data_IF_714525883127
#
_entry.id   IF_714525883127
#
_cell.length_a   1.000
_cell.length_b   1.000
_cell.length_c   1.000
_cell.angle_alpha   90.00
_cell.angle_beta   90.00
_cell.angle_gamma   90.00
#
_symmetry.space_group_name_H-M   'P 1'
#
loop_
_entity.id
_entity.type
_entity.pdbx_description
1 polymer ?
#
# COMPACT_ATOMS: atom_id res chain seq x y z
N UNK A 1 -18.44 76.23 33.98
CA UNK A 1 -19.26 74.88 33.45
C UNK A 1 -18.10 74.05 32.75
N UNK A 2 -17.41 73.21 33.04
CA UNK A 2 -16.43 72.44 32.49
C UNK A 2 -17.14 71.57 31.68
N UNK A 3 -17.05 71.33 30.73
CA UNK A 3 -17.34 70.06 29.26
C UNK A 3 -16.19 69.67 29.89
N UNK A 4 -15.91 68.02 29.91
CA UNK A 4 -15.25 67.07 29.57
C UNK A 4 -15.06 66.59 28.08
N UNK A 5 -14.44 66.27 27.77
CA UNK A 5 -14.34 65.77 26.00
C UNK A 5 -14.33 64.54 26.21
N UNK A 6 -14.87 63.20 26.32
CA UNK A 6 -14.49 61.74 26.15
C UNK A 6 -13.62 61.30 24.96
N UNK A 7 -12.53 60.75 24.65
CA UNK A 7 -12.34 60.27 23.36
C UNK A 7 -12.05 59.00 23.79
N UNK A 8 -13.02 58.21 22.94
CA UNK A 8 -12.87 57.03 22.99
C UNK A 8 -11.67 56.17 21.74
N UNK A 9 -11.14 55.55 22.70
CA UNK A 9 -10.10 54.74 21.96
C UNK A 9 -10.47 53.56 21.26
N UNK A 10 -10.87 53.28 19.99
CA UNK A 10 -11.31 52.23 19.30
C UNK A 10 -10.04 51.39 19.66
N UNK A 11 -9.68 50.09 20.28
CA UNK A 11 -8.87 48.83 20.14
C UNK A 11 -9.35 48.20 19.12
N UNK A 12 -8.83 48.45 17.94
CA UNK A 12 -9.13 46.91 16.55
C UNK A 12 -8.41 45.90 16.74
N UNK A 13 -9.26 44.42 17.37
CA UNK A 13 -8.76 43.46 17.57
C UNK A 13 -8.44 43.43 16.51
N UNK A 14 -7.00 42.74 16.06
CA UNK A 14 -6.19 41.68 15.00
C UNK A 14 -6.80 40.26 15.04
N UNK A 15 -7.57 39.50 14.33
CA UNK A 15 -7.90 38.71 14.21
C UNK A 15 -6.49 37.63 13.78
N UNK A 16 -5.56 37.21 14.77
CA UNK A 16 -4.53 36.46 13.97
C UNK A 16 -5.10 34.85 13.66
N UNK A 17 -5.59 34.78 12.37
CA UNK A 17 -6.01 33.37 11.75
C UNK A 17 -5.21 32.21 12.53
N UNK A 18 -5.38 31.62 13.51
CA UNK A 18 -4.53 30.48 14.03
C UNK A 18 -5.09 29.55 13.04
N UNK A 19 -4.38 29.18 11.92
CA UNK A 19 -4.21 27.82 10.83
C UNK A 19 -4.81 26.16 11.68
N UNK A 20 -5.78 26.28 12.32
CA UNK A 20 -5.87 24.87 13.12
C UNK A 20 -5.48 23.95 12.10
N UNK A 21 -4.57 23.10 12.83
CA UNK A 21 -4.05 22.01 12.02
C UNK A 21 -5.16 20.89 13.07
N UNK A 22 -6.64 20.70 12.20
CA UNK A 22 -6.97 19.46 12.92
C UNK A 22 -6.43 18.55 13.52
N UNK A 23 -6.32 18.59 14.63
CA UNK A 23 -5.27 16.83 14.92
C UNK A 23 -6.47 15.66 14.65
N UNK A 24 -5.86 14.76 13.31
CA UNK A 24 -7.07 14.25 12.14
C UNK A 24 -6.75 13.18 13.65
N UNK A 25 -8.05 12.38 14.37
CA UNK A 25 -8.35 11.15 15.01
C UNK A 25 -7.39 10.16 14.26
N UNK A 26 -6.96 9.46 15.70
CA UNK A 26 -6.20 8.04 15.22
C UNK A 26 -6.78 7.26 14.32
N UNK A 27 -5.85 7.25 13.21
CA UNK A 27 -6.04 6.26 11.83
C UNK A 27 -7.45 5.48 12.22
N UNK A 28 -8.43 5.86 10.76
CA UNK A 28 -9.85 4.97 10.84
C UNK A 28 -9.58 3.51 10.58
N UNK A 29 -8.51 3.32 9.94
CA UNK A 29 -8.15 2.27 8.65
C UNK A 29 -8.17 2.44 7.15
N UNK A 30 -7.70 1.82 6.62
CA UNK A 30 -7.93 1.98 4.92
C UNK A 30 -9.25 1.79 5.15
N UNK A 31 -9.74 2.69 4.12
CA UNK A 31 -11.39 2.90 3.56
C UNK A 31 -11.48 1.78 2.72
N UNK A 32 -12.91 1.51 3.04
CA UNK A 32 -13.62 -0.17 2.12
C UNK A 32 -13.30 0.72 0.59
N UNK A 33 -12.94 -0.65 -0.51
CA UNK A 33 -13.34 -0.40 -1.74
C UNK A 33 -15.11 0.01 -2.05
N UNK A 34 -14.66 1.33 -2.80
CA UNK A 34 -16.54 1.34 -3.06
C UNK A 34 -17.69 0.57 -3.52
N UNK A 35 -17.19 -0.31 -4.02
CA UNK A 35 -17.93 -1.74 -4.58
C UNK A 35 -18.33 -2.68 -3.64
N UNK A 36 -17.76 -2.56 -2.44
CA UNK A 36 -17.80 -3.39 -1.35
C UNK A 36 -17.95 -2.49 0.38
N UNK A 37 -18.91 -1.21 0.47
CA UNK A 37 -18.26 -0.37 1.49
C UNK A 37 -18.47 -0.78 2.88
N UNK A 38 -19.16 -2.56 2.80
CA UNK A 38 -19.68 -3.10 3.94
C UNK A 38 -18.36 -4.24 4.74
N UNK A 39 -17.36 -4.13 3.83
CA UNK A 39 -16.41 -5.13 3.88
C UNK A 39 -15.02 -4.11 4.31
N UNK A 40 -14.66 -3.95 5.49
CA UNK A 40 -13.02 -3.40 5.87
C UNK A 40 -11.83 -3.93 4.84
N UNK A 41 -11.33 -3.12 4.22
CA UNK A 41 -9.41 -3.28 4.22
C UNK A 41 -8.76 -3.97 5.69
N UNK A 42 -8.98 -5.08 5.76
CA UNK A 42 -8.15 -5.62 7.06
C UNK A 42 -8.86 -4.91 8.63
N UNK A 43 -9.19 -5.65 9.45
CA UNK A 43 -9.32 -4.32 11.12
C UNK A 43 -8.04 -3.62 10.46
N UNK A 44 -8.81 -2.32 11.97
CA UNK A 44 -8.14 -1.15 11.95
C UNK A 44 -6.92 -1.69 12.78
N UNK A 45 -6.51 -2.71 13.19
CA UNK A 45 -5.75 -3.58 14.00
C UNK A 45 -4.85 -3.94 13.37
N UNK A 46 -4.76 -4.16 12.19
CA UNK A 46 -3.92 -5.12 10.93
C UNK A 46 -2.63 -3.93 10.92
N UNK A 47 -1.03 -4.76 10.78
CA UNK A 47 -0.64 -4.47 10.24
C UNK A 47 -0.30 -3.23 9.16
N UNK A 48 -0.91 -3.35 8.14
CA UNK A 48 -0.89 -2.11 7.22
C UNK A 48 -1.49 -0.92 7.48
N UNK A 49 -2.49 -1.04 8.77
CA UNK A 49 -3.23 -0.05 8.71
C UNK A 49 -2.58 0.72 10.07
N UNK A 50 -1.24 0.15 10.82
CA UNK A 50 -0.57 0.57 11.76
C UNK A 50 0.44 1.64 11.12
N UNK A 51 0.24 3.04 12.19
CA UNK A 51 1.11 4.78 11.94
C UNK A 51 2.46 3.50 12.31
N UNK A 52 3.41 4.24 11.62
CA UNK A 52 5.10 4.18 12.03
C UNK A 52 5.89 5.54 11.87
N UNK A 53 5.05 6.95 11.79
CA UNK A 53 5.63 7.85 12.07
C UNK A 53 6.24 8.22 13.53
N UNK A 54 5.59 7.76 14.35
CA UNK A 54 6.45 7.75 15.86
C UNK A 54 7.65 6.58 16.04
N UNK A 55 7.87 5.66 14.93
CA UNK A 55 8.39 4.27 15.28
C UNK A 55 10.06 5.22 15.16
N UNK A 56 11.00 3.95 15.97
CA UNK A 56 12.34 4.47 15.96
C UNK A 56 12.89 4.08 14.27
N UNK A 57 13.94 4.92 13.84
CA UNK A 57 14.55 4.45 12.81
C UNK A 57 15.63 2.98 13.19
N UNK A 58 15.68 2.01 12.24
CA UNK A 58 16.17 1.15 12.45
C UNK A 58 17.48 1.38 12.45
N UNK A 59 18.32 0.37 13.47
CA UNK A 59 19.68 0.53 13.00
C UNK A 59 20.89 0.63 11.92
N UNK A 60 20.44 -0.45 10.85
CA UNK A 60 20.98 -0.07 9.61
C UNK A 60 20.42 0.51 8.62
N UNK A 61 19.36 1.45 8.62
CA UNK A 61 18.72 1.72 7.93
C UNK A 61 19.37 2.85 7.28
N UNK A 62 20.65 3.29 7.22
CA UNK A 62 21.42 4.35 6.59
C UNK A 62 22.26 3.20 5.48
N UNK A 63 22.29 1.83 5.73
CA UNK A 63 23.47 0.78 5.31
C UNK A 63 22.64 0.55 4.01
N UNK A 64 21.06 0.37 4.26
CA UNK A 64 19.81 -0.25 3.16
C UNK A 64 20.03 0.89 2.43
N UNK A 65 19.37 2.07 2.93
CA UNK A 65 19.05 3.30 1.70
C UNK A 65 20.24 3.52 0.56
N UNK A 66 21.70 3.66 1.40
CA UNK A 66 22.67 3.75 0.67
C UNK A 66 23.20 2.19 -0.48
N UNK A 67 22.85 1.20 -0.24
CA UNK A 67 22.71 0.63 -1.45
C UNK A 67 21.69 0.07 -2.49
N UNK A 68 20.55 1.05 -2.19
CA UNK A 68 19.43 1.19 -3.35
C UNK A 68 19.54 2.32 -3.97
N UNK A 69 19.21 2.16 -5.27
CA UNK A 69 19.54 3.49 -6.51
C UNK A 69 19.04 4.21 -5.55
N UNK A 70 19.70 5.94 -5.67
CA UNK A 70 18.96 7.13 -5.70
C UNK A 70 18.31 7.54 -6.61
N UNK A 71 16.60 6.97 -6.44
CA UNK A 71 16.32 7.48 -7.99
C UNK A 71 14.55 7.59 -7.21
N UNK A 72 13.95 8.77 -8.31
CA UNK A 72 12.40 8.87 -7.54
C UNK A 72 11.26 8.13 -7.57
N UNK A 73 10.60 8.11 -6.78
CA UNK A 73 9.34 7.16 -6.41
C UNK A 73 8.37 6.97 -7.86
N UNK A 74 8.39 6.27 -8.20
CA UNK A 74 7.44 5.90 -9.60
C UNK A 74 6.09 5.24 -9.48
N UNK A 75 4.94 6.09 -9.48
CA UNK A 75 3.50 5.55 -9.49
C UNK A 75 3.54 4.28 -10.57
N UNK A 76 3.53 2.90 -10.06
CA UNK A 76 2.92 2.16 -11.05
C UNK A 76 1.85 2.26 -11.26
N UNK A 77 1.31 3.31 -11.54
CA UNK A 77 -0.61 3.21 -11.62
C UNK A 77 -0.69 4.34 -12.29
N UNK A 78 -1.97 4.90 -13.12
CA UNK A 78 -2.11 5.61 -13.23
C UNK A 78 -3.82 6.15 -14.18
N UNK A 79 -4.17 7.21 -14.97
CA UNK A 79 -5.65 7.13 -15.82
C UNK A 79 -5.34 6.31 -16.80
N UNK A 80 -4.36 5.87 -17.23
CA UNK A 80 -4.50 4.68 -18.62
C UNK A 80 -5.30 3.65 -18.03
N UNK A 81 -6.22 3.30 -18.95
CA UNK A 81 -6.86 2.33 -18.70
C UNK A 81 -5.59 0.63 -18.51
N UNK A 82 -6.06 0.15 -17.82
CA UNK A 82 -5.05 -1.21 -17.36
C UNK A 82 -3.86 -0.54 -16.50
N UNK A 83 -3.41 0.12 -16.35
CA UNK A 83 -2.28 0.44 -16.05
C UNK A 83 -2.32 0.92 -14.28
N UNK A 84 -1.41 -0.17 -13.85
CA UNK A 84 -1.76 -0.39 -12.31
C UNK A 84 -2.68 -1.72 -12.01
N UNK A 85 -3.15 -2.06 -11.17
CA UNK A 85 -3.22 -3.54 -10.85
C UNK A 85 -5.36 -3.52 -10.22
N UNK A 86 -5.97 -3.81 -11.17
CA UNK A 86 -7.18 -3.88 -11.34
C UNK A 86 -8.24 -4.86 -9.98
N UNK A 87 -8.95 -4.34 -9.34
CA UNK A 87 -9.49 -4.93 -8.62
C UNK A 87 -10.97 -5.52 -9.27
N UNK A 88 -11.49 -6.63 -9.15
CA UNK A 88 -12.63 -6.99 -9.34
C UNK A 88 -13.55 -7.17 -8.00
N UNK A 89 -14.96 -6.58 -7.70
CA UNK A 89 -15.44 -7.09 -6.57
C UNK A 89 -16.68 -8.10 -7.29
N UNK A 90 -17.03 -8.77 -6.37
CA UNK A 90 -18.01 -10.15 -6.59
C UNK A 90 -18.71 -10.17 -6.04
N UNK A 91 -20.25 -10.71 -5.88
CA UNK A 91 -21.42 -11.09 -4.82
C UNK A 91 -20.48 -12.20 -4.32
N UNK A 92 -21.46 -12.29 -2.96
CA UNK A 92 -21.19 -14.06 -2.16
C UNK A 92 -21.67 -14.93 -3.10
N UNK A 93 -22.58 -14.56 -3.97
CA UNK A 93 -22.91 -16.02 -4.85
C UNK A 93 -22.04 -16.38 -5.59
N UNK A 94 -21.52 -15.65 -6.31
CA UNK A 94 -20.63 -15.85 -7.13
C UNK A 94 -20.15 -17.25 -7.22
N UNK A 95 -20.22 -17.83 -8.79
CA UNK A 95 -19.56 -19.58 -8.70
C UNK A 95 -18.18 -18.95 -8.53
N UNK A 96 -17.67 -20.16 -7.95
CA UNK A 96 -16.10 -20.47 -7.61
C UNK A 96 -15.74 -21.21 -8.74
N UNK A 97 -14.77 -21.25 -9.37
CA UNK A 97 -13.56 -21.69 -10.22
C UNK A 97 -12.56 -22.71 -9.91
N UNK A 98 -12.16 -23.64 -10.43
CA UNK A 98 -10.99 -24.62 -9.47
C UNK A 98 -9.55 -23.98 -10.70
N UNK A 99 -8.43 -23.28 -9.87
CA UNK A 99 -7.41 -22.80 -10.74
C UNK A 99 -6.12 -23.80 -10.11
N UNK A 100 -5.62 -23.93 -11.25
CA UNK A 100 -4.45 -25.47 -11.39
C UNK A 100 -3.40 -24.42 -11.43
N UNK A 101 -2.09 -24.62 -10.29
CA UNK A 101 -1.52 -24.01 -10.26
C UNK A 101 -0.04 -24.01 -10.71
N UNK A 102 0.54 -23.03 -11.81
CA UNK A 102 1.78 -23.94 -12.37
C UNK A 102 3.34 -24.02 -11.69
N UNK A 103 3.24 -22.83 -10.76
CA UNK A 103 4.30 -22.97 -10.17
C UNK A 103 5.05 -22.92 -8.54
N UNK A 104 3.90 -22.23 -7.81
CA UNK A 104 4.06 -22.60 -6.37
C UNK A 104 2.82 -23.11 -6.17
N UNK A 105 2.59 -24.59 -6.84
CA UNK A 105 1.03 -24.90 -5.46
C UNK A 105 0.98 -25.24 -4.53
N UNK A 106 2.35 -26.10 -4.08
CA UNK A 106 2.39 -26.47 -2.37
C UNK A 106 2.42 -24.82 -1.49
N UNK A 107 2.33 -23.72 -1.89
CA UNK A 107 2.41 -23.07 -1.40
C UNK A 107 1.34 -21.70 -1.66
N UNK A 108 -0.25 -22.36 -2.14
CA UNK A 108 -1.70 -21.76 -2.93
C UNK A 108 -2.12 -22.30 -2.02
N UNK A 109 -3.40 -21.77 -2.03
CA UNK A 109 -4.76 -22.36 -1.38
C UNK A 109 -5.49 -22.74 -2.66
N UNK A 110 -5.32 -24.36 -2.17
CA UNK A 110 -6.26 -24.80 -3.43
C UNK A 110 -7.84 -24.56 -2.69
N UNK A 111 -8.37 -23.23 -3.46
CA UNK A 111 -10.34 -23.30 -2.76
C UNK A 111 -10.59 -22.80 -4.15
N UNK A 112 -11.78 -22.95 -3.99
CA UNK A 112 -12.35 -22.34 -5.46
C UNK A 112 -12.15 -20.61 -5.34
N UNK A 113 -12.04 -20.54 -6.64
CA UNK A 113 -11.60 -19.00 -6.77
C UNK A 113 -13.28 -18.41 -7.47
N UNK A 114 -13.60 -17.27 -6.90
CA UNK A 114 -15.01 -16.22 -7.53
C UNK A 114 -14.36 -15.59 -8.66
N UNK A 115 -14.09 -16.14 -9.83
CA UNK A 115 -13.83 -15.47 -10.97
C UNK A 115 -14.72 -15.03 -11.66
N UNK A 116 -14.92 -14.12 -12.26
CA UNK A 116 -15.91 -13.33 -12.62
C UNK A 116 -16.41 -13.57 -14.20
N UNK A 117 -17.11 -13.53 -14.86
CA UNK A 117 -17.73 -13.55 -16.33
C UNK A 117 -16.83 -12.94 -17.12
N UNK A 118 -16.19 -11.85 -16.47
CA UNK A 118 -15.22 -10.69 -17.60
C UNK A 118 -14.19 -10.45 -16.37
N UNK A 119 -13.00 -11.35 -16.28
CA UNK A 119 -12.15 -10.74 -15.02
C UNK A 119 -11.57 -9.63 -15.65
N UNK A 120 -11.44 -8.78 -14.69
CA UNK A 120 -10.24 -8.21 -15.19
C UNK A 120 -8.48 -8.57 -14.41
N UNK A 121 -8.03 -8.42 -15.50
CA UNK A 121 -6.64 -8.58 -15.38
C UNK A 121 -5.53 -7.83 -15.31
N UNK A 122 -4.66 -7.69 -14.33
CA UNK A 122 -3.31 -7.11 -14.84
C UNK A 122 -2.57 -6.83 -16.25
N UNK A 123 -2.23 -6.07 -16.91
CA UNK A 123 -1.58 -5.72 -17.75
C UNK A 123 -0.13 -5.97 -17.79
N UNK A 124 0.34 -6.90 -18.49
CA UNK A 124 1.81 -7.23 -18.17
C UNK A 124 2.14 -8.43 -18.40
N UNK A 125 3.08 -9.11 -17.87
CA UNK A 125 3.80 -10.14 -17.56
C UNK A 125 2.99 -10.92 -16.00
N UNK A 126 3.01 -10.25 -14.97
CA UNK A 126 2.60 -10.55 -13.63
C UNK A 126 1.54 -10.89 -13.81
N UNK A 127 0.60 -10.41 -14.50
CA UNK A 127 -1.34 -10.70 -14.42
C UNK A 127 -2.00 -11.37 -13.65
N UNK A 128 -1.92 -10.02 -12.76
CA UNK A 128 -2.53 -10.28 -11.31
C UNK A 128 -4.18 -10.17 -11.52
N UNK A 129 -4.74 -11.00 -10.93
CA UNK A 129 -6.20 -10.90 -10.61
C UNK A 129 -6.59 -10.97 -8.97
N UNK A 130 -7.31 -9.64 -8.91
CA UNK A 130 -7.34 -9.49 -7.56
C UNK A 130 -9.13 -9.25 -7.30
N UNK A 131 -9.65 -10.19 -6.38
CA UNK A 131 -11.20 -10.31 -6.28
C UNK A 131 -11.54 -10.42 -4.89
N UNK A 132 -12.56 -9.56 -4.89
CA UNK A 132 -12.75 -9.54 -3.37
C UNK A 132 -14.41 -9.80 -3.43
N UNK A 133 -14.66 -10.94 -2.76
CA UNK A 133 -16.03 -11.52 -2.16
C UNK A 133 -17.09 -10.96 -1.37
N UNK A 134 -17.66 -9.34 -1.82
CA UNK A 134 -18.49 -8.52 -1.05
C UNK A 134 -19.37 -9.09 0.03
N UNK A 135 -19.73 -10.13 -0.21
CA UNK A 135 -20.41 -11.31 0.69
C UNK A 135 -20.03 -12.19 1.82
N UNK A 136 -18.71 -12.38 1.92
CA UNK A 136 -18.52 -13.10 2.76
C UNK A 136 -17.07 -12.18 3.53
N UNK A 137 -16.61 -10.98 2.90
CA UNK A 137 -15.91 -9.92 2.82
C UNK A 137 -14.62 -11.10 2.91
N UNK A 138 -14.18 -11.88 2.09
CA UNK A 138 -12.92 -12.37 1.42
C UNK A 138 -12.18 -12.16 -0.27
N UNK A 139 -10.96 -11.94 0.49
CA UNK A 139 -9.93 -11.50 -0.52
C UNK A 139 -9.43 -12.75 -1.25
N UNK A 140 -9.57 -12.69 -2.50
CA UNK A 140 -8.54 -13.58 -3.48
C UNK A 140 -7.64 -13.42 -4.29
N UNK A 141 -7.05 -13.69 -4.44
CA UNK A 141 -5.31 -13.07 -5.17
C UNK A 141 -4.89 -13.86 -6.11
N UNK A 142 -4.55 -13.91 -7.57
CA UNK A 142 -4.06 -15.13 -8.16
C UNK A 142 -2.85 -14.00 -8.70
N UNK A 143 -1.59 -14.69 -9.34
CA UNK A 143 -0.39 -14.46 -9.99
C UNK A 143 -0.15 -15.47 -11.04
N UNK A 144 0.33 -14.68 -12.70
CA UNK A 144 0.10 -14.93 -13.43
C UNK A 144 -0.86 -15.61 -14.03
N UNK A 145 -2.38 -15.28 -14.02
CA UNK A 145 -3.70 -15.66 -14.33
C UNK A 145 -3.61 -15.78 -15.80
N UNK A 146 -3.65 -17.15 -16.27
CA UNK A 146 -4.26 -17.33 -17.76
C UNK A 146 -5.45 -18.29 -17.67
N UNK A 147 -5.88 -18.61 -19.20
CA UNK A 147 -7.22 -19.19 -19.53
C UNK A 147 -6.56 -20.18 -20.59
N UNK A 148 -6.87 -21.81 -20.69
CA UNK A 148 -6.72 -22.58 -21.57
C UNK A 148 -7.76 -23.04 -21.43
N UNK A 149 -7.47 -23.98 -22.47
CA UNK A 149 -8.96 -25.09 -22.89
C UNK A 149 -9.43 -26.08 -21.99
N UNK A 150 -8.81 -26.66 -20.82
CA UNK A 150 -8.12 -27.11 -19.62
C UNK A 150 -8.97 -26.37 -18.53
N UNK A 151 -8.36 -25.07 -18.12
CA UNK A 151 -9.63 -24.04 -17.44
C UNK A 151 -8.71 -22.88 -17.45
N UNK A 152 -8.61 -22.38 -15.96
CA UNK A 152 -8.52 -21.34 -15.30
C UNK A 152 -6.35 -21.95 -14.55
N UNK A 153 -5.33 -21.31 -15.12
CA UNK A 153 -4.51 -21.08 -14.15
C UNK A 153 -3.80 -20.63 -13.81
N UNK A 154 -2.95 -20.33 -12.89
CA UNK A 154 -2.00 -19.06 -12.44
C UNK A 154 -0.68 -19.64 -11.62
N UNK A 155 0.17 -18.72 -11.70
CA UNK A 155 1.42 -19.03 -10.88
C UNK A 155 1.14 -19.49 -9.64
N UNK A 156 0.48 -18.75 -8.92
CA UNK A 156 0.22 -19.46 -7.43
C UNK A 156 -1.32 -18.44 -6.72
N UNK A 157 -1.40 -18.64 -5.82
CA UNK A 157 -2.75 -18.04 -5.82
C UNK A 157 -3.00 -18.21 -4.21
N UNK A 158 -3.72 -17.09 -3.52
CA UNK A 158 -3.99 -16.96 -1.94
C UNK A 158 -5.26 -16.11 -1.41
N UNK A 159 -5.66 -16.17 -0.26
CA UNK A 159 -7.05 -15.86 -0.10
C UNK A 159 -6.84 -15.18 1.55
N UNK A 160 -7.87 -14.64 2.09
CA UNK A 160 -7.68 -13.67 2.53
C UNK A 160 -9.00 -13.69 3.68
N UNK A 161 -9.87 -13.82 4.75
CA UNK A 161 -10.66 -12.94 5.23
C UNK A 161 -10.63 -11.69 5.87
N UNK A 162 -10.91 -10.41 5.48
CA UNK A 162 -11.02 -9.29 5.20
C UNK A 162 -11.19 -9.01 6.87
N UNK A 163 -11.69 -9.81 7.64
CA UNK A 163 -12.30 -9.42 9.20
C UNK A 163 -11.38 -9.90 10.50
N UNK A 164 -10.43 -10.44 9.59
CA UNK A 164 -9.12 -11.03 10.21
C UNK A 164 -7.65 -10.76 10.11
N UNK A 165 -6.83 -10.43 11.50
CA UNK A 165 -5.07 -10.30 11.32
C UNK A 165 -4.72 -11.78 10.92
N UNK A 166 -5.32 -12.64 10.48
CA UNK A 166 -4.83 -13.84 9.93
C UNK A 166 -3.55 -13.90 8.97
N UNK A 167 -2.37 -14.41 9.34
CA UNK A 167 -0.66 -14.48 8.08
C UNK A 167 -1.19 -15.73 7.26
N UNK A 168 -0.86 -15.27 6.11
CA UNK A 168 -0.33 -17.22 5.55
C UNK A 168 0.61 -17.77 6.45
N UNK A 169 0.76 -19.01 6.16
CA UNK A 169 1.43 -19.99 6.77
C UNK A 169 3.33 -19.20 6.81
N UNK A 170 4.14 -19.43 7.71
CA UNK A 170 5.39 -19.18 7.55
C UNK A 170 6.27 -19.94 6.07
N UNK A 171 6.64 -19.14 5.84
CA UNK A 171 7.39 -19.76 4.29
C UNK A 171 6.73 -19.90 3.18
N UNK A 172 5.57 -19.54 2.73
CA UNK A 172 4.42 -19.37 1.79
C UNK A 172 4.38 -18.04 1.32
N UNK A 173 4.55 -18.69 -0.12
CA UNK A 173 4.31 -17.36 -1.23
C UNK A 173 2.93 -16.40 -1.05
N UNK A 174 2.60 -15.49 -1.75
CA UNK A 174 1.03 -15.15 -2.05
C UNK A 174 0.88 -15.20 -3.84
N UNK A 175 -0.02 -14.10 -3.99
CA UNK A 175 0.38 -13.29 -5.72
C UNK A 175 1.19 -12.29 -5.25
N UNK A 176 2.57 -12.24 -4.51
CA UNK A 176 3.14 -11.01 -4.40
C UNK A 176 4.66 -11.94 -3.79
N UNK A 177 5.65 -12.16 -4.06
CA UNK A 177 6.37 -12.16 -3.52
C UNK A 177 6.88 -12.42 -2.08
N UNK A 178 6.38 -11.53 -1.10
CA UNK A 178 6.74 -11.46 0.41
C UNK A 178 5.66 -11.80 0.91
N UNK A 179 4.92 -12.49 0.50
CA UNK A 179 3.61 -13.41 0.90
C UNK A 179 2.29 -12.72 1.90
N UNK A 180 2.66 -11.34 1.02
CA UNK A 180 1.59 -10.38 1.42
C UNK A 180 0.34 -10.67 0.37
N UNK A 181 -0.44 -9.74 1.18
CA UNK A 181 -1.86 -9.07 0.13
C UNK A 181 -1.34 -8.03 -0.27
N UNK A 182 -1.55 -8.20 -1.63
CA UNK A 182 -1.54 -6.90 -2.54
C UNK A 182 -2.84 -5.72 -2.68
N UNK A 183 -3.95 -6.32 -2.40
CA UNK A 183 -4.95 -5.15 -2.33
C UNK A 183 -5.11 -4.04 -1.07
N UNK A 184 -4.90 -4.00 0.23
CA UNK A 184 -4.38 -3.46 1.52
C UNK A 184 -3.25 -2.37 1.23
N UNK A 185 -1.98 -2.91 0.42
CA UNK A 185 -1.52 -2.07 -0.27
C UNK A 185 -1.46 -1.07 -1.38
N UNK A 186 -2.34 -0.68 -2.24
CA UNK A 186 -2.34 -0.45 -3.16
C UNK A 186 -2.75 1.12 -2.90
N UNK A 187 -2.41 1.88 -3.55
CA UNK A 187 -3.22 3.37 -3.44
C UNK A 187 -4.30 3.18 -4.65
N UNK A 188 -5.65 3.97 -3.70
CA UNK A 188 -6.81 3.88 -4.59
C UNK A 188 -7.50 4.94 -4.37
N UNK A 189 -7.82 4.84 -5.62
CA UNK A 189 -8.49 6.65 -6.42
C UNK A 189 -9.85 7.01 -4.97
N UNK A 190 -10.49 6.15 -4.59
CA UNK A 190 -11.70 6.75 -3.28
C UNK A 190 -10.89 7.19 -2.12
N UNK A 191 -9.69 7.09 -1.74
CA UNK A 191 -8.84 7.35 -0.92
C UNK A 191 -8.22 9.16 -1.12
N UNK A 192 -7.14 8.85 -2.24
CA UNK A 192 -6.91 9.80 -3.17
C UNK A 192 -7.72 11.27 -2.94
N UNK A 193 -9.23 10.77 -3.91
CA UNK A 193 -10.12 11.31 -3.64
C UNK A 193 -10.81 12.07 -2.08
N UNK A 194 -10.78 11.23 -1.55
CA UNK A 194 -10.77 11.39 -0.30
C UNK A 194 -10.20 12.51 0.25
N UNK A 195 -9.18 12.53 -0.05
CA UNK A 195 -7.53 13.12 0.59
C UNK A 195 -6.95 12.78 1.81
N UNK A 196 -7.45 11.32 1.69
CA UNK A 196 -6.72 10.99 3.24
C UNK A 196 -6.04 8.95 2.69
N UNK A 197 -5.20 8.95 2.68
CA UNK A 197 -4.66 6.87 2.87
C UNK A 197 -4.41 6.66 4.56
N UNK A 198 -5.04 6.07 4.73
CA UNK A 198 -5.02 5.44 6.62
C UNK A 198 -4.24 4.23 6.44
N UNK A 199 -3.72 3.88 5.43
CA UNK A 199 -2.74 2.33 5.45
C UNK A 199 -1.32 3.16 5.01
N UNK A 200 -0.40 1.63 5.44
CA UNK A 200 0.70 1.46 4.32
C UNK A 200 0.60 1.16 2.94
N UNK A 201 1.51 1.44 1.91
CA UNK A 201 1.85 1.23 0.53
C UNK A 201 2.68 -0.19 0.64
N UNK A 202 2.23 -0.75 -0.79
CA UNK A 202 3.34 -1.61 -1.47
C UNK A 202 4.44 -0.75 -2.20
N UNK A 203 5.24 -1.22 -2.12
CA UNK A 203 6.33 -0.85 -3.52
C UNK A 203 7.69 -1.89 -3.54
N UNK A 204 7.97 -1.83 -4.73
CA UNK A 204 9.33 -2.96 -5.43
C UNK A 204 10.44 -2.51 -5.19
N UNK A 205 11.39 -3.06 -4.47
CA UNK A 205 12.99 -2.96 -4.68
C UNK A 205 13.75 -4.13 -5.71
N UNK A 206 14.92 -3.69 -6.66
CA UNK A 206 15.59 -4.41 -7.29
C UNK A 206 16.06 -5.52 -6.83
N UNK A 207 16.50 -5.12 -5.35
CA UNK A 207 17.21 -6.66 -5.09
C UNK A 207 16.79 -6.53 -3.44
N UNK A 208 16.20 -7.77 -2.69
CA UNK A 208 16.42 -7.89 -1.35
C UNK A 208 17.47 -8.96 -0.41
N UNK A 209 17.78 -9.10 0.10
CA UNK A 209 18.50 -10.56 0.77
C UNK A 209 17.75 -11.42 0.80
N UNK A 210 18.10 -12.49 1.03
CA UNK A 210 17.58 -14.25 0.73
C UNK A 210 16.53 -13.90 2.45
N UNK A 211 15.71 -13.17 3.27
CA UNK A 211 15.36 -13.23 4.54
C UNK A 211 13.72 -12.37 4.46
N UNK A 212 13.30 -12.29 5.39
CA UNK A 212 11.78 -11.85 5.30
C UNK A 212 11.30 -11.23 7.16
N UNK A 213 11.22 -10.22 6.97
CA UNK A 213 10.40 -9.52 8.84
C UNK A 213 9.05 -9.29 8.66
N UNK A 214 8.15 -9.81 9.85
CA UNK A 214 6.88 -9.49 9.98
C UNK A 214 6.55 -7.78 9.24
N UNK A 215 5.46 -8.33 8.31
CA UNK A 215 4.48 -8.71 7.98
C UNK A 215 4.21 -10.22 6.93
N UNK A 216 5.62 -10.22 6.39
CA UNK A 216 5.59 -11.04 5.15
C UNK A 216 5.95 -12.26 5.87
N UNK A 217 5.77 -12.91 5.04
CA UNK A 217 5.77 -14.49 5.35
C UNK A 217 6.59 -15.63 4.14
N UNK A 218 7.35 -14.69 3.58
CA UNK A 218 8.31 -15.47 2.51
C UNK A 218 9.34 -14.94 2.18
N UNK A 219 10.41 -15.45 1.72
CA UNK A 219 11.70 -15.10 1.32
C UNK A 219 11.77 -14.57 -0.09
N UNK A 220 12.56 -13.64 -0.82
CA UNK A 220 12.61 -14.41 -2.35
C UNK A 220 13.59 -13.25 -2.79
N UNK A 221 14.56 -13.00 -1.97
CA UNK A 221 15.95 -12.13 -2.06
C UNK A 221 17.21 -13.06 -2.73
N UNK A 222 18.12 -12.20 -2.94
CA UNK A 222 19.34 -13.07 -3.11
C UNK A 222 20.38 -13.60 -2.19
N UNK A 223 20.41 -14.91 -2.44
CA UNK A 223 21.14 -15.58 -0.98
C UNK A 223 22.42 -14.96 -1.39
N UNK A 224 23.12 -13.89 -2.25
CA UNK A 224 24.89 -13.92 -2.59
C UNK A 224 24.99 -12.22 -1.42
N UNK A 225 23.23 -11.57 -1.28
CA UNK A 225 23.29 -10.48 -0.14
C UNK A 225 23.53 -10.32 0.87
N UNK A 226 23.84 -9.66 1.87
CA UNK A 226 23.76 -9.34 3.47
C UNK A 226 22.68 -8.79 3.61
N UNK A 227 21.62 -9.19 4.53
CA UNK A 227 20.29 -7.96 5.00
C UNK A 227 21.51 -6.99 6.41
N UNK A 228 22.15 -7.01 6.21
CA UNK A 228 22.60 -5.51 7.04
C UNK A 228 22.27 -4.61 5.82
N UNK A 229 22.92 -4.64 4.67
CA UNK A 229 23.09 -3.72 3.60
C UNK A 229 21.88 -3.81 2.25
N UNK A 230 20.95 -5.12 2.47
CA UNK A 230 19.69 -4.97 1.36
C UNK A 230 18.32 -5.25 2.35
N UNK A 231 17.64 -4.60 2.15
CA UNK A 231 15.89 -4.80 2.83
C UNK A 231 16.04 -6.25 2.75
N UNK A 232 15.13 -6.92 3.41
CA UNK A 232 14.31 -8.06 3.66
C UNK A 232 12.89 -7.64 2.94
N UNK A 233 12.34 -8.84 2.47
CA UNK A 233 10.79 -8.77 2.37
C UNK A 233 10.20 -8.75 3.53
N UNK A 234 9.09 -7.70 3.36
CA UNK A 234 8.65 -6.86 4.49
C UNK A 234 9.09 -5.54 5.55
N UNK A 235 10.44 -5.82 4.99
CA UNK A 235 11.06 -4.41 5.43
C UNK A 235 10.10 -3.04 5.17
N UNK A 236 9.57 -2.47 6.10
CA UNK A 236 8.97 -0.93 6.09
C UNK A 236 10.25 0.47 5.89
N UNK A 237 9.35 0.80 5.36
CA UNK A 237 10.18 2.15 5.03
C UNK A 237 9.66 3.34 5.00
N UNK A 238 9.87 4.28 6.10
CA UNK A 238 9.08 5.88 5.83
C UNK A 238 9.80 7.19 5.61
N UNK A 239 8.98 8.14 4.53
CA UNK A 239 9.50 8.97 4.21
C UNK A 239 9.28 9.82 5.25
N UNK A 240 10.61 10.72 5.52
CA UNK A 240 11.05 11.32 6.59
C UNK A 240 10.20 12.64 6.90
N UNK A 241 10.23 13.01 7.86
CA UNK A 241 9.16 14.02 8.45
C UNK A 241 9.36 15.16 8.03
N UNK A 242 10.65 15.39 7.67
CA UNK A 242 11.22 17.05 7.39
C UNK A 242 10.73 17.07 5.49
N UNK A 243 10.62 16.25 4.91
CA UNK A 243 10.56 16.21 3.39
C UNK A 243 8.99 16.85 3.25
N UNK A 244 9.13 18.29 2.46
CA UNK A 244 8.04 19.07 2.30
C UNK A 244 6.56 19.08 1.21
N UNK A 245 6.05 18.14 2.10
CA UNK A 245 5.06 17.32 1.24
C UNK A 245 3.99 18.35 0.73
N UNK A 246 3.95 19.63 1.20
CA UNK A 246 2.82 20.80 0.99
C UNK A 246 3.42 21.35 -0.49
N UNK A 247 4.55 21.18 -0.86
CA UNK A 247 4.78 21.54 -2.29
C UNK A 247 4.20 20.54 -3.42
N UNK A 248 3.74 19.41 -2.80
CA UNK A 248 2.89 18.47 -3.83
C UNK A 248 1.84 18.99 -4.68
N UNK A 249 2.09 18.64 -5.88
CA UNK A 249 0.38 18.44 -6.16
C UNK A 249 -0.81 17.83 -5.63
N UNK A 250 -1.98 17.85 -5.10
CA UNK A 250 -2.92 17.73 -4.53
C UNK A 250 -2.95 15.86 -4.37
N UNK A 251 -2.74 14.98 -5.20
CA UNK A 251 -3.08 13.61 -5.17
C UNK A 251 -1.93 13.20 -4.76
N UNK A 252 -0.18 13.37 -5.51
CA UNK A 252 0.93 13.13 -4.64
C UNK A 252 1.21 13.41 -3.17
N UNK A 253 0.68 15.04 -3.02
CA UNK A 253 0.43 15.24 -1.42
C UNK A 253 -0.16 14.06 -0.58
N UNK A 254 -1.14 13.89 -1.17
CA UNK A 254 -2.26 12.33 0.02
C UNK A 254 -1.36 11.43 -0.03
N UNK A 255 -0.89 10.78 -1.13
CA UNK A 255 0.40 9.53 -0.91
C UNK A 255 1.67 9.37 -0.63
N UNK A 256 1.71 10.96 -0.56
CA UNK A 256 3.36 11.28 0.50
C UNK A 256 3.14 10.94 1.84
N UNK A 257 2.09 12.06 2.17
CA UNK A 257 1.13 11.68 3.83
C UNK A 257 1.19 10.46 4.33
N UNK A 258 0.54 9.56 3.20
CA UNK A 258 0.77 8.56 3.75
C UNK A 258 1.91 7.44 3.61
N UNK A 259 2.94 7.95 3.03
CA UNK A 259 4.15 7.42 3.28
C UNK A 259 4.94 8.11 4.12
N UNK A 260 4.21 8.98 5.05
CA UNK A 260 5.46 9.63 5.99
C UNK A 260 4.41 8.65 7.47
N UNK A 261 3.08 8.96 7.29
CA UNK A 261 2.29 8.27 8.54
C UNK A 261 2.32 6.67 8.63
N UNK A 262 2.16 5.99 7.28
CA UNK A 262 1.93 4.51 7.64
C UNK A 262 3.33 3.89 6.74
N UNK A 263 4.06 4.41 6.00
CA UNK A 263 5.58 3.80 5.49
C UNK A 263 5.09 3.39 4.05
N UNK A 264 5.49 2.59 3.08
CA UNK A 264 5.76 1.63 2.33
C UNK A 264 6.65 0.39 2.50
N UNK A 265 6.09 -0.57 2.05
CA UNK A 265 6.44 -2.03 2.65
C UNK A 265 6.70 -2.39 1.49
N UNK A 266 8.29 -3.28 1.74
CA UNK A 266 8.99 -4.13 0.43
C UNK A 266 8.20 -5.13 0.54
N UNK A 267 7.79 -5.45 -0.63
CA UNK A 267 6.56 -6.64 -1.46
C UNK A 267 7.43 -7.73 -2.11
N UNK A 268 7.66 -7.20 -3.25
CA UNK A 268 8.25 -7.70 -4.04
C UNK A 268 9.91 -7.35 -4.54
N UNK A 269 10.71 -7.91 -5.15
CA UNK A 269 11.52 -7.36 -6.38
C UNK A 269 10.90 -7.03 -7.48
N UNK A 270 11.79 -6.09 -8.03
CA UNK A 270 11.38 -5.26 -9.28
C UNK A 270 11.65 -4.04 -9.73
N UNK A 271 11.55 -3.11 -10.27
CA UNK A 271 12.05 -1.84 -10.64
C UNK A 271 12.09 -0.86 -9.34
N UNK A 272 13.01 -0.09 -9.16
CA UNK A 272 13.21 0.62 -7.84
C UNK A 272 12.40 1.62 -8.12
N UNK A 273 12.18 1.59 -6.39
CA UNK A 273 11.06 2.47 -6.01
C UNK A 273 9.80 2.17 -6.64
N UNK A 274 8.69 1.64 -7.28
CA UNK A 274 7.85 1.16 -8.13
C UNK A 274 6.94 0.92 -6.66
N UNK A 275 5.84 1.88 -6.55
CA UNK A 275 4.64 2.25 -5.78
C UNK A 275 3.23 1.76 -6.65
N UNK A 276 3.09 0.61 -6.12
CA UNK A 276 1.38 0.46 -6.72
C UNK A 276 0.00 0.82 -6.42
N UNK A 277 -0.73 0.73 -7.56
CA UNK A 277 -2.18 1.20 -7.19
C UNK A 277 -2.77 0.68 -8.02
N UNK A 278 -3.95 1.11 -7.68
CA UNK A 278 -5.25 0.28 -8.23
C UNK A 278 -5.78 1.22 -9.48
N UNK A 279 -5.82 0.67 -10.81
CA UNK A 279 -6.36 1.23 -11.88
C UNK A 279 -7.37 1.88 -11.73
N UNK A 280 -7.23 3.37 -12.33
CA UNK A 280 -8.53 4.18 -12.29
C UNK A 280 -8.36 5.69 -13.14
N UNK A 281 -9.15 5.71 -14.02
CA UNK A 281 -9.01 6.88 -15.20
C UNK A 281 -9.20 8.08 -14.64
N UNK A 282 -9.67 8.31 -13.22
CA UNK A 282 -9.66 9.66 -12.60
C UNK A 282 -8.04 10.06 -11.78
N UNK A 283 -7.33 9.42 -12.10
CA UNK A 283 -6.20 10.33 -11.89
C UNK A 283 -5.53 11.07 -12.68
N UNK A 284 -4.75 11.76 -12.13
CA UNK A 284 -4.40 12.31 -13.10
C UNK A 284 -2.47 12.37 -13.35
N UNK A 285 -2.63 11.75 -14.45
CA UNK A 285 -0.80 11.14 -14.44
C UNK A 285 0.32 12.36 -14.19
N UNK A 286 0.20 13.53 -14.71
CA UNK A 286 1.25 14.91 -14.39
C UNK A 286 1.05 14.69 -13.38
N UNK A 287 0.07 15.19 -12.04
CA UNK A 287 0.26 15.19 -10.78
C UNK A 287 0.55 14.28 -9.83
N UNK A 288 0.60 13.23 -10.40
CA UNK A 288 1.66 11.60 -10.06
C UNK A 288 2.67 11.88 -10.14
N UNK A 289 3.12 12.27 -11.43
CA UNK A 289 4.67 12.23 -11.61
C UNK A 289 5.86 13.19 -10.71
N UNK A 290 4.62 14.22 -9.91
CA UNK A 290 5.37 14.64 -8.83
C UNK A 290 5.96 14.05 -7.60
N UNK A 291 5.77 12.68 -7.09
CA UNK A 291 5.95 11.34 -6.49
C UNK A 291 7.70 11.15 -7.37
N UNK A 292 8.44 11.59 -8.12
CA UNK A 292 9.55 11.41 -8.70
C UNK A 292 10.61 12.41 -8.08
N UNK A 293 9.96 13.18 -7.49
CA UNK A 293 10.59 13.89 -6.94
C UNK A 293 11.28 13.44 -5.20
N UNK A 294 10.54 12.27 -4.91
CA UNK A 294 10.61 12.03 -3.59
C UNK A 294 12.05 10.60 -4.36
N UNK A 295 13.24 10.90 -3.50
CA UNK A 295 14.35 9.99 -4.06
C UNK A 295 14.68 8.64 -2.59
N UNK A 296 15.30 7.75 -3.28
CA UNK A 296 14.90 6.91 -1.74
C UNK A 296 16.15 7.52 -0.49
N UNK A 297 16.83 8.80 -0.60
CA UNK A 297 17.23 9.29 0.01
C UNK A 297 16.44 10.32 1.26
N UNK A 298 15.63 9.87 0.82
CA UNK A 298 14.52 10.67 1.30
C UNK A 298 13.81 9.23 2.76
N UNK A 299 13.84 8.58 2.42
CA UNK A 299 13.14 7.63 3.69
C UNK A 299 14.25 7.45 4.89
N UNK A 300 13.77 6.55 5.32
CA UNK A 300 14.73 5.90 6.42
C UNK A 300 13.58 4.35 6.79
N UNK A 301 14.35 3.68 6.84
CA UNK A 301 14.02 1.93 7.19
C UNK A 301 13.42 2.18 8.81
N UNK A 302 12.57 1.61 8.91
CA UNK A 302 11.48 1.63 10.41
C UNK A 302 12.11 0.33 11.11
N UNK A 303 12.31 0.41 12.74
CA UNK A 303 11.90 -0.26 13.55
C UNK A 303 10.54 -1.19 13.73
N UNK A 304 10.49 -2.24 12.95
CA UNK A 304 8.77 -2.28 13.42
C UNK A 304 9.08 -3.65 14.28
N UNK A 305 9.91 -3.77 15.02
CA UNK A 305 9.41 -5.26 16.19
C UNK A 305 8.58 -5.08 17.28
N UNK A 306 8.06 -3.64 17.76
CA UNK A 306 7.17 -3.82 17.91
C UNK A 306 5.53 -3.61 17.56
N UNK A 307 5.22 -3.87 16.20
CA UNK A 307 4.32 -3.97 15.79
C UNK A 307 3.67 -5.29 15.53
N UNK A 308 4.36 -6.22 16.05
CA UNK A 308 3.94 -7.78 16.00
C UNK A 308 2.86 -8.33 16.81
N UNK A 309 2.80 -7.36 18.14
CA UNK A 309 1.44 -7.76 18.61
C UNK A 309 -0.26 -6.86 18.39
N UNK A 310 -0.15 -6.77 17.46
CA UNK A 310 -1.42 -6.06 17.08
C UNK A 310 -2.48 -7.12 16.79
#
# INVERSE_FOLDING_TARGET
>A
MRGRILIAVALSAGALGAGGWALLAPGAGASPLKTAPKCPVFPKTNVWNKRVDDLPRSANSGAIISHLPDVGVHPDFGSFQGYGIPINVVPGTQRRKHVTFDWYGPESDHVGYPIPKSPKIERGSDAHMLIVDRGHCRLFELYHVHKTASGWHAGSGATWSLLSNHLRPKGWTSADAAGLPITPGLVRWNEVKKGVIDHALRFTVPTTCNSFVYPARHRAGDPNVDCVNYPRMGERFRLRSDFPVGSLPRQARVIAIAMQRYGIIVADNGTEWYVQGASNAHFNDDGLRALNGITGSDFVVVDTSTLRNG
#
